data_IF_685352864670
#
_entry.id   IF_685352864670
#
_cell.length_a   1.000
_cell.length_b   1.000
_cell.length_c   1.000
_cell.angle_alpha   90.00
_cell.angle_beta   90.00
_cell.angle_gamma   90.00
#
_symmetry.space_group_name_H-M   'P 1'
#
loop_
_entity.id
_entity.type
_entity.pdbx_description
1 polymer ?
#
# COMPACT_ATOMS: atom_id res chain seq x y z
N UNK A 1 -8.41 4.00 -23.33
CA UNK A 1 -8.85 4.66 -22.18
C UNK A 1 -7.59 5.34 -21.71
N UNK A 2 -6.60 4.66 -20.96
CA UNK A 2 -4.98 5.42 -21.21
C UNK A 2 -4.85 5.92 -21.74
N UNK A 3 -4.66 5.13 -22.76
CA UNK A 3 -3.81 6.10 -24.54
C UNK A 3 -4.84 7.14 -24.52
N UNK A 4 -6.02 6.87 -25.10
CA UNK A 4 -6.67 8.24 -25.44
C UNK A 4 -6.41 9.54 -24.54
N UNK A 5 -6.00 9.25 -23.17
CA UNK A 5 -6.35 10.57 -22.00
C UNK A 5 -4.93 11.10 -22.76
N UNK A 6 -3.87 10.26 -22.51
CA UNK A 6 -2.11 10.80 -22.86
C UNK A 6 -2.40 11.34 -24.44
N UNK A 7 -3.30 10.72 -25.21
CA UNK A 7 -2.82 11.51 -26.53
C UNK A 7 -3.59 12.60 -27.08
N UNK A 8 -4.55 12.92 -26.21
CA UNK A 8 -5.39 14.11 -25.78
C UNK A 8 -4.76 15.18 -25.33
N UNK A 9 -4.00 14.57 -24.07
CA UNK A 9 -3.19 15.55 -23.31
C UNK A 9 -1.73 15.94 -24.34
N UNK A 10 -1.46 15.27 -24.67
CA UNK A 10 -0.15 15.11 -25.39
C UNK A 10 -0.42 16.85 -26.81
N UNK A 11 -1.90 16.37 -27.37
CA UNK A 11 -2.36 17.42 -28.39
C UNK A 11 -2.42 19.04 -27.71
N UNK A 12 -3.10 18.85 -26.53
CA UNK A 12 -3.59 20.21 -25.82
C UNK A 12 -3.27 20.54 -24.39
N UNK A 13 -2.32 19.68 -23.86
CA UNK A 13 -1.88 19.81 -21.91
C UNK A 13 -2.87 19.10 -21.43
N UNK A 14 -2.87 18.85 -20.52
CA UNK A 14 -3.13 18.24 -19.48
C UNK A 14 -3.84 19.40 -18.90
N UNK A 15 -5.13 19.31 -18.27
CA UNK A 15 -6.17 20.14 -17.35
C UNK A 15 -6.06 19.92 -15.80
N UNK A 16 -4.74 20.51 -15.48
CA UNK A 16 -4.79 20.07 -13.91
C UNK A 16 -5.95 21.46 -13.07
N UNK A 17 -6.88 21.43 -13.63
CA UNK A 17 -7.84 22.30 -13.01
C UNK A 17 -8.66 21.22 -13.33
N UNK A 18 -9.49 19.93 -13.32
CA UNK A 18 -9.92 18.71 -13.05
C UNK A 18 -9.74 18.18 -12.00
N UNK A 19 -10.81 18.36 -11.23
CA UNK A 19 -11.11 17.61 -9.44
C UNK A 19 -9.73 17.85 -8.68
N UNK A 20 -8.85 19.12 -8.91
CA UNK A 20 -7.90 19.73 -8.38
C UNK A 20 -7.99 19.46 -7.15
N UNK A 21 -8.86 18.59 -5.96
CA UNK A 21 -9.47 18.97 -4.77
C UNK A 21 -9.57 17.54 -4.17
N UNK A 22 -9.44 17.43 -3.12
CA UNK A 22 -9.66 15.72 -2.63
C UNK A 22 -10.64 14.81 -3.14
N UNK A 23 -10.33 14.01 -3.93
CA UNK A 23 -11.77 13.25 -4.90
C UNK A 23 -11.71 11.45 -3.93
N UNK A 24 -12.93 11.09 -4.00
CA UNK A 24 -13.37 10.19 -3.78
C UNK A 24 -13.74 9.35 -5.33
N UNK A 25 -12.84 8.33 -5.22
CA UNK A 25 -13.84 7.74 -6.70
C UNK A 25 -14.08 5.99 -6.47
N UNK A 26 -15.28 5.73 -6.95
CA UNK A 26 -16.08 4.62 -6.86
C UNK A 26 -16.99 4.72 -5.80
N UNK A 27 -16.98 3.86 -5.03
CA UNK A 27 -18.33 4.04 -3.22
C UNK A 27 -18.10 5.46 -2.56
N UNK A 28 -19.23 5.91 -2.16
CA UNK A 28 -18.79 7.29 -1.80
C UNK A 28 -18.22 8.28 -2.38
N UNK A 29 -18.33 7.54 -3.78
CA UNK A 29 -17.78 9.34 -4.84
C UNK A 29 -18.23 10.68 -4.39
N UNK A 30 -16.89 11.60 -4.43
CA UNK A 30 -17.52 12.78 -4.18
C UNK A 30 -18.08 13.34 -5.94
N UNK A 31 -17.13 12.73 -6.99
CA UNK A 31 -17.41 13.56 -8.05
C UNK A 31 -18.33 13.81 -8.63
N UNK A 32 -18.48 15.05 -9.54
CA UNK A 32 -19.60 14.95 -10.33
C UNK A 32 -20.08 14.17 -11.27
N UNK A 33 -19.35 13.12 -11.89
CA UNK A 33 -19.27 12.50 -12.86
C UNK A 33 -19.33 10.84 -12.39
N UNK A 34 -21.14 10.44 -12.83
CA UNK A 34 -21.48 8.94 -12.05
C UNK A 34 -21.04 7.94 -12.72
N UNK A 35 -20.19 7.99 -13.91
CA UNK A 35 -19.12 7.19 -14.30
C UNK A 35 -18.42 6.53 -13.20
N UNK A 36 -18.27 7.30 -12.12
CA UNK A 36 -17.52 7.10 -11.00
C UNK A 36 -17.99 6.27 -9.93
N UNK A 37 -19.30 6.68 -9.65
CA UNK A 37 -20.06 6.30 -9.08
C UNK A 37 -20.52 4.90 -9.08
N UNK A 38 -19.83 4.24 -7.76
CA UNK A 38 -20.72 3.11 -7.90
C UNK A 38 -21.73 3.02 -6.47
N UNK A 39 -23.04 2.76 -7.06
CA UNK A 39 -24.00 2.83 -6.10
C UNK A 39 -23.96 1.62 -4.75
N UNK A 40 -24.47 1.65 -3.67
CA UNK A 40 -24.73 0.52 -2.71
C UNK A 40 -24.99 -0.55 -3.28
N UNK A 41 -24.49 -2.00 -2.35
CA UNK A 41 -25.43 -3.06 -2.68
C UNK A 41 -25.02 -3.53 -4.41
N UNK A 42 -24.10 -2.71 -4.73
CA UNK A 42 -23.40 -3.10 -6.30
C UNK A 42 -22.08 -4.25 -5.88
N UNK A 43 -22.60 -5.24 -6.33
CA UNK A 43 -21.97 -6.75 -6.13
C UNK A 43 -20.69 -6.91 -7.52
N UNK A 44 -20.91 -6.00 -8.14
CA UNK A 44 -19.96 -5.98 -9.37
C UNK A 44 -19.41 -4.08 -9.49
N UNK A 45 -18.83 -4.34 -10.40
CA UNK A 45 -18.30 -3.07 -11.05
C UNK A 45 -19.13 -2.39 -12.47
N UNK A 46 -19.87 -1.86 -12.56
CA UNK A 46 -20.82 -1.48 -13.31
C UNK A 46 -20.42 -1.18 -14.65
N UNK A 47 -19.24 -0.34 -14.98
CA UNK A 47 -18.80 -0.08 -16.06
C UNK A 47 -17.40 0.02 -15.67
N UNK A 48 -15.94 -0.11 -16.18
CA UNK A 48 -14.28 0.51 -16.49
C UNK A 48 -14.28 1.69 -16.64
N UNK A 49 -13.60 2.45 -15.95
CA UNK A 49 -13.47 3.36 -15.95
C UNK A 49 -11.69 3.85 -16.01
N UNK A 50 -11.65 5.06 -16.79
CA UNK A 50 -10.11 5.75 -16.10
C UNK A 50 -9.94 7.06 -15.61
N UNK A 51 -9.16 7.26 -14.42
CA UNK A 51 -9.10 8.27 -13.31
C UNK A 51 -8.12 9.66 -13.96
N UNK A 52 -8.24 10.63 -14.18
CA UNK A 52 -7.49 11.52 -14.87
C UNK A 52 -7.90 12.79 -13.62
N UNK A 53 -6.85 13.01 -12.76
CA UNK A 53 -6.95 13.74 -11.88
C UNK A 53 -5.88 15.14 -11.32
N UNK A 54 -6.93 15.74 -11.54
CA UNK A 54 -5.27 17.39 -11.35
C UNK A 54 -4.46 17.43 -10.26
N UNK A 55 -4.89 17.00 -9.13
CA UNK A 55 -4.57 16.89 -8.15
C UNK A 55 -5.35 16.72 -6.58
N UNK A 56 -4.67 16.98 -4.85
CA UNK A 56 -5.31 16.70 -4.02
C UNK A 56 -4.70 15.14 -3.00
N UNK A 57 -5.54 15.23 -2.39
CA UNK A 57 -5.69 14.06 -1.55
C UNK A 57 -6.84 12.70 -2.55
N UNK A 58 -6.40 12.49 -3.11
CA UNK A 58 -7.68 11.37 -3.74
C UNK A 58 -7.50 9.79 -3.12
N UNK A 59 -8.80 9.20 -3.48
CA UNK A 59 -9.10 7.88 -2.60
C UNK A 59 -9.63 6.77 -3.58
N UNK A 60 -9.40 5.94 -4.05
CA UNK A 60 -9.85 4.48 -4.45
C UNK A 60 -11.06 4.40 -3.01
N UNK A 61 -11.82 3.90 -3.76
CA UNK A 61 -13.10 3.29 -2.34
C UNK A 61 -14.13 2.38 -3.35
N UNK A 62 -13.51 1.09 -2.39
CA UNK A 62 -13.91 -0.09 -3.61
C UNK A 62 -14.37 -1.03 -2.26
N UNK A 63 -15.00 -0.47 -1.31
CA UNK A 63 -15.58 -1.04 0.62
C UNK A 63 -16.36 -1.84 0.16
N UNK A 64 -17.04 -1.51 -1.01
CA UNK A 64 -18.70 -2.21 -0.83
C UNK A 64 -18.30 -4.11 -1.72
N UNK A 65 -17.13 -4.09 -2.70
CA UNK A 65 -17.03 -5.37 -3.00
C UNK A 65 -16.24 -6.79 -2.09
N UNK A 66 -16.62 -7.63 -2.47
CA UNK A 66 -16.47 -9.04 -1.76
C UNK A 66 -15.76 -9.96 -2.15
N UNK A 67 -15.29 -9.42 -3.89
CA UNK A 67 -14.48 -10.26 -4.29
C UNK A 67 -12.56 -9.98 -4.36
N UNK A 68 -11.95 -10.79 -4.73
CA UNK A 68 -10.64 -10.61 -4.78
C UNK A 68 -10.27 -9.37 -5.59
N UNK A 69 -9.83 -8.58 -5.26
CA UNK A 69 -9.46 -7.38 -6.12
C UNK A 69 -7.64 -7.06 -6.30
N UNK A 70 -7.38 -6.60 -7.21
CA UNK A 70 -5.81 -6.52 -7.31
C UNK A 70 -5.65 -5.04 -7.72
N UNK A 71 -5.39 -4.08 -6.45
CA UNK A 71 -5.20 -2.40 -7.09
C UNK A 71 -4.03 -1.84 -6.70
N UNK A 72 -3.71 -0.62 -8.19
CA UNK A 72 -2.30 -0.14 -8.60
C UNK A 72 -2.73 0.90 -8.73
N UNK A 73 -1.91 2.00 -7.51
CA UNK A 73 -2.13 3.14 -7.29
C UNK A 73 -0.95 4.10 -8.39
N UNK A 74 -0.04 3.21 -9.21
CA UNK A 74 0.64 3.77 -9.87
C UNK A 74 0.10 3.96 -11.35
N UNK A 75 0.93 5.49 -11.67
CA UNK A 75 0.52 6.18 -12.67
C UNK A 75 0.41 5.25 -14.09
N UNK A 76 -0.41 4.96 -15.21
CA UNK A 76 -0.68 4.20 -16.24
C UNK A 76 -1.13 2.98 -15.85
N UNK A 77 -1.39 2.28 -14.38
CA UNK A 77 -2.11 0.87 -14.16
C UNK A 77 -2.91 0.93 -14.15
N UNK A 78 -3.26 -0.77 -14.20
CA UNK A 78 -4.44 -1.44 -14.86
C UNK A 78 -4.88 -1.94 -13.06
N UNK A 79 -6.04 -1.53 -13.00
CA UNK A 79 -6.21 -2.59 -11.47
C UNK A 79 -7.90 -3.33 -11.93
N UNK A 80 -7.91 -4.90 -11.31
CA UNK A 80 -8.92 -5.45 -11.40
C UNK A 80 -9.69 -5.11 -10.56
N UNK A 81 -10.46 -4.97 -10.56
CA UNK A 81 -11.99 -4.46 -9.36
C UNK A 81 -13.26 -4.96 -9.71
N UNK A 82 -14.26 -5.12 -8.40
CA UNK A 82 -15.83 -5.53 -8.51
C UNK A 82 -15.67 -6.88 -9.44
N UNK A 83 -14.94 -8.01 -9.16
CA UNK A 83 -14.79 -8.86 -10.18
C UNK A 83 -14.78 -9.32 -11.68
N UNK A 84 -14.16 -7.78 -12.14
CA UNK A 84 -13.34 -7.50 -13.36
C UNK A 84 -11.89 -7.31 -13.84
N UNK A 85 -11.57 -7.65 -14.72
CA UNK A 85 -9.83 -7.76 -15.14
C UNK A 85 -9.96 -6.32 -15.76
N UNK A 86 -8.64 -5.81 -15.66
CA UNK A 86 -8.05 -4.28 -16.30
C UNK A 86 -8.99 -2.86 -16.62
N UNK A 87 -9.88 -3.01 -15.30
CA UNK A 87 -11.03 -2.22 -15.55
C UNK A 87 -11.09 -1.03 -14.71
N UNK A 88 -10.27 -0.57 -14.11
CA UNK A 88 -9.75 0.93 -13.39
C UNK A 88 -8.35 1.18 -13.73
N UNK A 89 -8.44 2.08 -14.35
CA UNK A 89 -7.32 2.40 -14.62
C UNK A 89 -6.82 3.95 -14.09
N UNK A 90 -5.23 4.22 -13.49
CA UNK A 90 -5.31 5.73 -13.46
C UNK A 90 -4.35 6.29 -14.63
N UNK A 91 -4.74 7.47 -15.50
CA UNK A 91 -3.86 8.04 -16.29
C UNK A 91 -2.63 8.07 -16.04
N UNK A 92 -1.58 8.14 -17.40
CA UNK A 92 -0.56 9.02 -16.83
C UNK A 92 -0.07 10.04 -16.12
N UNK A 93 0.67 10.40 -15.27
CA UNK A 93 0.53 11.58 -14.66
C UNK A 93 -0.01 12.12 -13.95
N UNK A 94 -1.20 10.94 -13.59
CA UNK A 94 -2.31 11.08 -12.21
C UNK A 94 -1.84 10.67 -11.13
N UNK A 95 -2.11 11.17 -9.95
CA UNK A 95 -1.75 10.51 -8.43
C UNK A 95 -3.08 9.79 -7.99
N UNK A 96 -3.13 9.03 -7.52
CA UNK A 96 -3.86 9.04 -6.09
C UNK A 96 -3.38 7.87 -5.21
N UNK A 97 -3.26 8.89 -3.49
CA UNK A 97 -2.72 8.77 -2.61
C UNK A 97 -3.40 7.45 -1.76
N UNK A 98 -4.56 7.05 -1.89
CA UNK A 98 -5.43 6.65 -0.85
C UNK A 98 -6.00 5.58 -1.32
N UNK A 99 -6.32 4.29 -0.72
CA UNK A 99 -7.32 3.29 -0.85
C UNK A 99 -7.94 2.42 0.08
N UNK A 100 -9.05 1.95 0.04
CA UNK A 100 -9.99 0.98 0.13
C UNK A 100 -10.47 0.32 -0.29
N UNK A 101 -9.92 -1.14 0.36
CA UNK A 101 -10.64 -2.53 -0.77
C UNK A 101 -11.72 -3.26 0.29
N UNK A 102 -11.30 -4.30 -0.13
CA UNK A 102 -13.29 -4.78 -0.02
C UNK A 102 -13.59 -6.05 1.05
N UNK A 103 -13.71 -6.72 0.97
CA UNK A 103 -13.65 -7.99 1.63
C UNK A 103 -13.43 -9.27 1.30
N UNK A 104 -12.81 -8.97 0.17
CA UNK A 104 -12.15 -10.23 -0.76
C UNK A 104 -10.54 -10.58 -0.37
N UNK A 105 -10.14 -11.42 -0.78
CA UNK A 105 -8.67 -11.57 -0.42
C UNK A 105 -8.03 -10.48 -1.34
N UNK A 106 -7.50 -9.45 -1.17
CA UNK A 106 -7.04 -8.54 -2.02
C UNK A 106 -5.64 -8.09 -2.41
N UNK A 107 -5.18 -7.68 -3.49
CA UNK A 107 -3.59 -7.88 -3.40
C UNK A 107 -3.69 -5.77 -3.62
N UNK A 108 -2.83 -5.26 -3.11
CA UNK A 108 -3.08 -3.59 -3.07
C UNK A 108 -1.18 -3.19 -3.32
N UNK A 109 -1.17 -2.28 -4.36
CA UNK A 109 0.30 -2.10 -4.38
C UNK A 109 0.20 -0.32 -4.73
N UNK A 110 0.75 0.06 -3.43
CA UNK A 110 0.79 1.83 -3.42
C UNK A 110 1.77 2.09 -4.37
N UNK A 111 2.06 3.69 -4.56
CA UNK A 111 3.19 4.35 -5.61
C UNK A 111 4.23 4.62 -4.78
N UNK A 112 5.26 5.82 -5.16
CA UNK A 112 6.01 6.62 -4.59
C UNK A 112 5.78 7.43 -3.84
N UNK A 113 4.28 7.94 -3.83
CA UNK A 113 4.03 8.81 -2.39
C UNK A 113 3.23 8.08 -1.25
N UNK A 114 3.78 8.79 -0.52
CA UNK A 114 3.01 8.50 0.90
C UNK A 114 1.45 8.56 0.55
N UNK A 115 1.18 7.03 1.30
CA UNK A 115 -0.31 6.17 0.70
C UNK A 115 -1.07 5.74 1.91
N UNK A 116 -2.11 5.86 2.05
CA UNK A 116 -3.41 5.39 2.76
C UNK A 116 -3.94 4.33 2.47
N UNK A 117 -3.96 3.29 2.65
CA UNK A 117 -4.29 1.88 2.19
C UNK A 117 -4.95 1.03 3.65
N UNK A 118 -6.01 0.63 3.30
CA UNK A 118 -7.12 -0.10 3.86
C UNK A 118 -7.22 -0.89 3.20
N UNK A 119 -7.16 -2.55 3.59
CA UNK A 119 -7.33 -3.77 3.10
C UNK A 119 -8.97 -3.85 2.92
N UNK A 120 -8.94 -3.96 4.00
CA UNK A 120 -10.45 -4.42 4.78
C UNK A 120 -10.79 -5.55 5.62
N UNK A 121 -11.54 -6.62 4.82
CA UNK A 121 -11.41 -7.98 5.27
C UNK A 121 -11.38 -8.88 4.32
N UNK A 122 -10.45 -9.96 4.85
CA UNK A 122 -10.01 -10.94 4.15
C UNK A 122 -8.34 -11.35 4.50
N UNK A 123 -7.43 -11.91 3.79
CA UNK A 123 -6.42 -12.67 3.66
C UNK A 123 -5.55 -11.62 2.90
N UNK A 124 -5.48 -10.42 3.04
CA UNK A 124 -4.62 -9.50 2.54
C UNK A 124 -3.46 -9.22 1.87
N UNK A 125 -2.81 -8.88 0.72
CA UNK A 125 -1.72 -8.84 0.19
C UNK A 125 -1.08 -7.26 -0.40
N UNK A 126 -0.08 -6.36 1.15
CA UNK A 126 -0.51 -4.91 1.00
C UNK A 126 1.18 -4.78 0.31
N UNK A 127 1.62 -4.14 -0.06
CA UNK A 127 2.90 -3.35 -0.75
C UNK A 127 3.03 -1.88 -1.12
N UNK A 128 2.69 -1.20 0.04
CA UNK A 128 2.98 0.38 0.27
C UNK A 128 3.99 0.98 -1.23
N UNK A 129 4.90 0.05 -1.70
CA UNK A 129 6.29 0.65 -2.41
C UNK A 129 6.64 2.01 -1.56
N UNK A 130 7.01 2.85 -2.33
CA UNK A 130 7.85 4.26 -1.68
C UNK A 130 7.13 5.65 -1.18
N UNK A 131 7.62 5.69 0.00
CA UNK A 131 6.92 6.94 0.62
C UNK A 131 6.55 6.64 2.16
N UNK A 132 6.02 7.45 2.91
CA UNK A 132 5.97 7.08 4.53
C UNK A 132 4.11 6.79 4.49
N UNK A 133 4.44 5.53 4.20
CA UNK A 133 3.04 4.99 4.32
C UNK A 133 2.12 4.71 5.59
N UNK A 134 0.94 4.32 5.02
CA UNK A 134 -0.56 4.35 6.75
C UNK A 134 -0.79 3.10 6.10
N UNK A 135 -0.51 1.75 6.46
CA UNK A 135 -0.96 0.28 5.90
C UNK A 135 -1.51 -0.19 7.27
N UNK A 136 -2.94 -0.41 6.80
CA UNK A 136 -3.88 -1.29 7.24
C UNK A 136 -4.23 -2.27 6.93
N UNK A 137 -3.98 -3.83 7.39
CA UNK A 137 -4.57 -4.76 6.94
C UNK A 137 -5.98 -5.26 7.37
N UNK A 138 -6.47 -4.92 8.79
CA UNK A 138 -7.68 -5.11 8.52
C UNK A 138 -8.30 -6.68 9.27
N UNK A 139 -9.26 -6.76 8.93
CA UNK A 139 -10.11 -8.06 9.06
C UNK A 139 -9.34 -9.38 8.76
N UNK A 140 -8.07 -10.34 9.25
CA UNK A 140 -7.35 -10.94 7.91
C UNK A 140 -6.53 -11.84 8.59
N UNK A 141 -5.66 -12.38 7.83
CA UNK A 141 -3.92 -12.76 7.87
C UNK A 141 -3.81 -12.23 6.99
N UNK A 142 -2.76 -10.71 7.23
CA UNK A 142 -2.65 -10.02 6.25
C UNK A 142 -1.08 -9.87 6.21
N UNK A 143 -0.75 -9.69 4.84
CA UNK A 143 0.61 -10.16 4.56
C UNK A 143 1.37 -8.67 4.37
N UNK A 144 2.37 -7.54 5.00
CA UNK A 144 2.82 -6.38 4.54
C UNK A 144 4.29 -6.96 4.00
N UNK A 145 4.21 -6.40 2.25
CA UNK A 145 5.49 -6.65 2.24
C UNK A 145 6.38 -5.39 1.37
N UNK A 146 7.61 -6.01 1.73
CA UNK A 146 9.10 -4.66 1.47
C UNK A 146 9.54 -4.78 0.46
N UNK A 147 9.94 -4.48 -0.78
CA UNK A 147 11.02 -5.32 -1.54
C UNK A 147 12.15 -4.29 -1.70
N UNK A 148 12.23 -3.31 -1.46
CA UNK A 148 13.45 -2.59 -1.10
C UNK A 148 13.80 -1.83 -0.21
N UNK A 149 14.71 -1.36 0.65
CA UNK A 149 15.00 -0.69 1.70
C UNK A 149 14.54 0.70 1.79
N UNK A 150 14.38 1.04 0.50
CA UNK A 150 13.86 2.69 0.28
C UNK A 150 12.30 2.48 0.00
N UNK A 151 11.70 1.26 0.37
CA UNK A 151 10.33 1.04 0.58
C UNK A 151 9.87 1.56 1.83
N UNK A 152 10.95 1.87 3.28
CA UNK A 152 10.57 2.30 4.40
C UNK A 152 11.90 2.20 5.30
N UNK A 153 12.37 3.51 5.02
CA UNK A 153 13.89 3.63 5.42
C UNK A 153 13.73 4.20 7.28
N UNK A 154 14.86 4.17 7.53
CA UNK A 154 14.85 4.44 9.14
C UNK A 154 14.44 5.67 9.57
N UNK A 155 14.81 6.44 8.58
CA UNK A 155 14.34 7.87 8.33
C UNK A 155 13.27 8.52 8.32
N UNK A 156 12.25 7.43 7.43
CA UNK A 156 11.35 7.64 7.31
C UNK A 156 10.29 6.59 6.95
N UNK A 157 10.08 6.22 8.03
CA UNK A 157 9.50 4.88 8.33
C UNK A 157 8.09 4.48 7.98
N UNK A 158 7.33 3.34 7.28
CA UNK A 158 6.11 3.33 7.16
C UNK A 158 5.45 2.79 8.26
N UNK A 159 4.40 2.74 8.42
CA UNK A 159 3.21 2.26 9.87
C UNK A 159 2.52 1.66 9.20
N UNK A 160 2.43 0.46 10.34
CA UNK A 160 1.15 -0.71 10.25
C UNK A 160 0.47 -0.36 11.52
N UNK A 161 -0.88 0.16 10.91
CA UNK A 161 -1.91 0.63 11.74
C UNK A 161 -2.83 -0.36 13.12
N UNK A 162 -3.06 -1.41 12.09
CA UNK A 162 -3.25 -2.11 13.15
C UNK A 162 -2.81 -3.73 12.91
N UNK A 163 -1.70 -4.20 13.42
CA UNK A 163 -0.61 -5.37 13.29
C UNK A 163 -1.14 -6.42 14.37
N UNK A 164 -1.28 -7.54 14.04
CA UNK A 164 -1.93 -8.63 15.32
C UNK A 164 -0.92 -9.95 15.03
N UNK A 165 0.02 -9.98 16.01
CA UNK A 165 1.09 -10.96 16.22
C UNK A 165 0.45 -12.40 16.04
N UNK A 166 0.63 -13.09 15.03
CA UNK A 166 0.33 -14.93 15.01
C UNK A 166 -0.63 -14.93 14.14
N UNK A 167 -1.55 -13.69 13.36
CA UNK A 167 -1.95 -13.76 11.95
C UNK A 167 -1.26 -13.34 11.19
N UNK A 168 -0.88 -11.50 11.42
CA UNK A 168 -0.01 -11.11 10.53
C UNK A 168 0.99 -11.38 10.19
N UNK A 169 1.37 -10.73 9.04
CA UNK A 169 3.30 -11.24 8.39
C UNK A 169 3.35 -9.80 8.00
N UNK A 170 5.05 -9.60 8.38
CA UNK A 170 5.72 -8.60 7.71
C UNK A 170 6.30 -9.47 6.65
N UNK A 171 7.03 -8.99 5.88
CA UNK A 171 7.86 -10.29 4.41
C UNK A 171 9.01 -8.87 4.18
N UNK A 172 9.76 -9.48 4.15
CA UNK A 172 10.68 -8.73 3.97
C UNK A 172 12.37 -9.46 3.16
N UNK A 173 11.62 -10.62 2.76
CA UNK A 173 12.35 -11.42 1.90
C UNK A 173 13.25 -10.99 0.80
N UNK A 174 12.45 -10.32 0.40
CA UNK A 174 12.61 -9.54 -1.31
C UNK A 174 14.01 -8.51 -0.64
N UNK A 175 13.76 -7.96 0.22
CA UNK A 175 15.00 -6.85 0.69
C UNK A 175 16.20 -7.80 0.89
N UNK A 176 16.02 -8.78 1.60
CA UNK A 176 17.50 -9.86 1.54
C UNK A 176 18.11 -10.59 0.66
N UNK A 177 17.39 -10.66 -0.37
CA UNK A 177 17.48 -11.22 -1.60
C UNK A 177 18.43 -10.17 -2.52
N UNK A 178 17.82 -8.81 -2.70
CA UNK A 178 18.01 -8.11 -3.80
C UNK A 178 19.47 -7.28 -2.76
N UNK A 179 19.86 -7.08 -1.68
CA UNK A 179 21.04 -6.99 -0.69
C UNK A 179 22.06 -8.23 -1.34
N UNK A 180 21.76 -9.11 -1.28
CA UNK A 180 22.19 -10.81 -1.78
C UNK A 180 23.58 -10.91 -0.17
N UNK A 181 24.11 -12.29 -0.60
CA UNK A 181 24.72 -12.93 0.62
C UNK A 181 23.66 -13.57 0.83
N UNK A 182 23.89 -14.87 1.92
CA UNK A 182 23.02 -15.29 2.39
C UNK A 182 22.65 -15.02 3.85
N UNK A 183 21.89 -13.73 3.91
CA UNK A 183 21.44 -12.83 4.89
C UNK A 183 20.69 -13.70 5.64
N UNK A 184 20.93 -13.90 7.31
CA UNK A 184 19.44 -14.31 7.83
C UNK A 184 20.11 -13.09 9.28
N UNK A 185 18.29 -12.64 9.33
CA UNK A 185 18.01 -12.10 10.32
C UNK A 185 18.31 -12.51 11.93
N UNK A 186 19.20 -11.61 13.00
CA UNK A 186 19.32 -12.39 13.91
C UNK A 186 19.03 -11.30 14.95
N UNK A 187 17.92 -11.47 15.84
CA UNK A 187 16.82 -11.15 16.68
C UNK A 187 17.52 -10.52 17.51
N UNK A 188 17.74 -9.23 18.19
CA UNK A 188 18.42 -8.81 19.46
C UNK A 188 17.75 -7.59 20.10
N UNK A 189 18.32 -7.42 21.60
CA UNK A 189 17.95 -5.53 21.52
C UNK A 189 18.75 -4.44 21.48
N UNK A 190 19.75 -4.49 20.66
CA UNK A 190 20.12 -3.68 20.08
C UNK A 190 21.21 -4.36 18.98
N UNK A 191 21.99 -3.42 18.33
CA UNK A 191 23.06 -3.51 17.48
C UNK A 191 23.80 -2.90 17.86
N UNK A 192 24.89 -4.37 17.23
CA UNK A 192 26.07 -4.33 17.21
C UNK A 192 27.15 -4.36 16.02
N UNK A 193 26.65 -3.98 14.80
CA UNK A 193 27.44 -3.65 13.52
C UNK A 193 27.62 -4.95 12.70
N UNK A 194 26.46 -5.50 12.93
CA UNK A 194 26.62 -7.11 11.84
C UNK A 194 25.58 -6.83 11.25
N UNK A 195 25.55 -7.19 9.58
CA UNK A 195 24.84 -7.50 9.05
C UNK A 195 23.31 -8.40 9.35
N UNK A 196 22.13 -7.87 9.16
CA UNK A 196 21.24 -8.35 9.28
C UNK A 196 20.68 -8.79 10.67
N UNK A 197 21.45 -7.92 11.30
CA UNK A 197 20.89 -7.81 13.04
C UNK A 197 19.39 -7.17 12.91
N UNK A 198 18.24 -7.68 14.18
CA UNK A 198 17.10 -6.91 13.67
C UNK A 198 16.83 -6.90 15.26
N UNK A 199 15.94 -5.93 15.54
CA UNK A 199 15.46 -5.40 16.45
C UNK A 199 13.61 -5.10 16.43
N UNK A 200 12.96 -5.87 17.74
CA UNK A 200 11.67 -6.28 17.88
C UNK A 200 11.59 -5.12 19.09
N UNK A 201 11.16 -4.00 18.89
CA UNK A 201 10.75 -3.55 20.15
C UNK A 201 9.40 -3.15 20.10
N UNK A 202 8.30 -3.08 21.64
CA UNK A 202 7.33 -2.97 21.87
C UNK A 202 7.19 -2.07 22.99
N UNK A 203 6.27 -0.99 23.50
CA UNK A 203 5.66 -0.91 24.55
C UNK A 203 4.34 -0.83 24.97
N UNK A 204 3.99 -1.50 25.74
CA UNK A 204 2.27 -1.96 25.85
C UNK A 204 1.74 -0.62 26.58
N UNK A 205 2.35 0.49 27.16
CA UNK A 205 1.45 1.73 27.61
C UNK A 205 0.97 1.95 26.27
N UNK A 206 1.97 2.35 24.74
CA UNK A 206 1.08 3.14 23.76
C UNK A 206 0.69 1.99 22.75
N UNK A 207 1.07 0.82 22.90
CA UNK A 207 0.55 -0.68 22.02
C UNK A 207 1.74 0.03 21.23
N UNK A 208 2.77 0.67 20.68
CA UNK A 208 3.33 0.97 19.42
C UNK A 208 4.48 -0.12 19.73
N UNK A 209 4.79 -0.38 18.70
CA UNK A 209 6.31 -1.07 18.37
C UNK A 209 7.16 -0.82 16.62
N UNK A 210 7.84 -1.55 16.65
CA UNK A 210 8.57 -1.40 15.47
C UNK A 210 9.56 -2.67 15.49
N UNK A 211 9.80 -3.26 13.98
CA UNK A 211 10.64 -3.58 13.31
C UNK A 211 11.90 -2.87 12.77
N UNK A 212 12.94 -3.35 13.27
CA UNK A 212 14.29 -2.52 12.63
C UNK A 212 15.42 -3.44 12.32
N UNK A 213 15.97 -3.17 10.95
CA UNK A 213 16.77 -3.96 10.65
C UNK A 213 18.16 -3.49 10.31
N UNK A 214 19.66 -3.61 10.64
CA UNK A 214 20.65 -3.02 10.64
C UNK A 214 21.07 -3.84 9.24
N UNK A 215 20.68 -3.51 7.93
CA UNK A 215 21.12 -4.40 6.48
C UNK A 215 23.15 -3.83 6.05
N UNK A 216 23.47 -2.64 6.30
CA UNK A 216 24.65 -2.73 6.16
C UNK A 216 25.99 -2.90 7.01
N UNK A 217 25.46 -3.41 8.31
CA UNK A 217 26.21 -3.88 9.77
C UNK A 217 27.36 -2.60 10.07
N UNK A 218 26.48 -1.24 10.33
CA UNK A 218 27.22 -0.36 10.92
C UNK A 218 26.51 -0.10 11.92
N UNK A 219 25.68 -0.82 12.99
CA UNK A 219 25.38 -0.73 13.95
C UNK A 219 23.92 0.38 14.22
N UNK A 220 23.38 0.70 12.80
CA UNK A 220 22.44 1.69 12.64
C UNK A 220 21.23 0.70 11.98
N UNK A 221 20.12 0.88 12.45
CA UNK A 221 19.05 0.64 11.46
C UNK A 221 18.96 1.50 10.01
N UNK A 222 18.92 0.64 9.00
CA UNK A 222 18.43 0.78 8.01
C UNK A 222 17.01 0.99 6.92
N UNK A 223 16.18 -0.39 7.13
CA UNK A 223 15.17 -0.30 7.54
C UNK A 223 14.53 0.09 8.80
N UNK A 224 13.54 0.14 9.09
CA UNK A 224 12.45 0.15 10.23
C UNK A 224 10.67 0.24 9.09
N UNK A 225 10.07 -0.12 10.00
CA UNK A 225 8.88 -0.36 10.03
C UNK A 225 8.19 -0.08 11.51
N UNK A 226 7.30 0.85 11.80
CA UNK A 226 6.80 1.15 12.84
C UNK A 226 5.40 0.39 12.69
N UNK A 227 4.73 -0.04 13.92
CA UNK A 227 3.64 -1.02 14.14
C UNK A 227 2.74 -0.44 15.59
N UNK A 228 1.58 -0.45 14.94
CA UNK A 228 0.29 -0.27 15.94
C UNK A 228 0.03 -1.83 16.69
N UNK A 229 0.35 -2.08 17.57
CA UNK A 229 0.53 -3.99 18.06
C UNK A 229 2.13 -3.98 18.09
N UNK A 230 1.95 -5.31 18.88
CA UNK A 230 3.34 -6.11 18.84
C UNK A 230 3.16 -7.05 17.87
N UNK A 231 4.58 -7.19 17.04
CA UNK A 231 5.44 -8.62 16.33
C UNK A 231 6.33 -8.77 16.78
N UNK A 232 6.31 -10.38 17.22
CA UNK A 232 7.38 -11.50 17.60
C UNK A 232 8.00 -12.11 15.99
N UNK A 233 9.66 -11.97 16.16
CA UNK A 233 10.35 -12.60 14.89
C UNK A 233 9.54 -14.10 14.12
N UNK A 234 8.32 -14.63 14.58
CA UNK A 234 7.76 -15.74 13.95
C UNK A 234 6.44 -15.02 13.41
N UNK A 235 6.30 -13.81 12.95
CA UNK A 235 5.60 -12.99 12.58
C UNK A 235 6.50 -12.12 11.07
N UNK A 236 7.71 -12.22 10.76
CA UNK A 236 8.42 -11.62 10.35
C UNK A 236 8.97 -12.80 8.89
N UNK A 237 8.83 -13.01 7.26
CA UNK A 237 8.54 -13.21 6.52
C UNK A 237 10.09 -12.83 6.51
N UNK A 238 11.51 -14.07 5.81
CA UNK A 238 12.92 -13.31 5.57
C UNK A 238 13.21 -14.15 4.73
#
# INVERSE_FOLDING_TARGET
MIDDIASLQKLYGANYNTRSDDTVYGFNSNTADSQFHIASGKEKLPVPFTIWDGGGTDTLDFSGFSQDQRIDLNDGALSDVGGMKDSVGIARSSFVENVISGSGNDTIIGNNEANNIQAGAGDDIIYGAGGEDQLQGGEGSDTFVFREVSDSFASSPDSIMDFTSGKDKIDVSDILTTIGGDITLSFSESFTGQVGESVLSFDPSTQKGYLAIDLTGLGMADFQVNLIGQAVSSDIIA
#
